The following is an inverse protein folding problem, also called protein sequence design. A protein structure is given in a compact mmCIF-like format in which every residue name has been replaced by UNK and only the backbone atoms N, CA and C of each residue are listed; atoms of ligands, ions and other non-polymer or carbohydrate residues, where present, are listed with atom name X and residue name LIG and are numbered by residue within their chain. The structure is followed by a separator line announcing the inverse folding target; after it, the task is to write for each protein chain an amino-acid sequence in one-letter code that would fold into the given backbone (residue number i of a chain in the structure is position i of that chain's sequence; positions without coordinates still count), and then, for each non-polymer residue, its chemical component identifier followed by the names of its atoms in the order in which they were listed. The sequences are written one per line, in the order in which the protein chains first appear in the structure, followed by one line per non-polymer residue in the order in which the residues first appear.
data_IF_517873882959
#
_entry.id   IF_517873882959
#
_cell.length_a   1.000
_cell.length_b   1.000
_cell.length_c   1.000
_cell.angle_alpha   90.00
_cell.angle_beta   90.00
_cell.angle_gamma   90.00
#
_symmetry.space_group_name_H-M   'P 1'
#
loop_
_entity.id
_entity.type
_entity.pdbx_description
1 polymer ?
#
# COMPACT_ATOMS: atom_id res chain seq x y z
N UNK A 1 -18.60 11.56 14.23
CA UNK A 1 -17.97 10.69 12.85
C UNK A 1 -18.67 9.48 12.81
N UNK A 2 -19.12 10.30 11.99
CA UNK A 2 -19.56 8.60 10.83
C UNK A 2 -18.56 7.95 10.19
N UNK A 3 -18.37 7.07 10.52
CA UNK A 3 -17.67 5.74 9.38
C UNK A 3 -17.92 6.20 8.06
N UNK A 4 -17.06 6.52 7.29
CA UNK A 4 -17.60 6.42 5.86
C UNK A 4 -16.99 5.10 5.32
N UNK A 5 -18.32 4.22 5.26
CA UNK A 5 -18.34 2.71 4.25
C UNK A 5 -18.76 3.39 3.02
N UNK A 6 -17.89 2.95 2.19
CA UNK A 6 -17.60 3.40 0.32
C UNK A 6 -18.40 1.63 0.46
N UNK A 7 -19.87 1.74 -0.21
CA UNK A 7 -20.39 1.16 -0.12
C UNK A 7 -20.19 -0.07 -1.22
N UNK A 8 -18.96 0.67 -2.27
CA UNK A 8 -18.61 -0.66 -2.97
C UNK A 8 -17.14 -0.05 -3.36
N UNK A 9 -15.87 -0.25 -2.69
CA UNK A 9 -14.53 0.23 -2.69
C UNK A 9 -14.07 -0.24 -4.28
N UNK A 10 -14.29 0.11 -5.19
CA UNK A 10 -13.10 0.30 -6.55
C UNK A 10 -12.03 0.58 -6.35
N UNK A 11 -11.93 1.35 -4.96
CA UNK A 11 -10.34 2.07 -3.99
C UNK A 11 -9.76 0.98 -3.96
N UNK A 12 -10.07 -0.49 -3.71
CA UNK A 12 -8.94 -1.59 -3.64
C UNK A 12 -8.54 -2.05 -4.33
N UNK A 13 -9.10 -2.16 -6.01
CA UNK A 13 -9.24 -2.59 -6.78
C UNK A 13 -7.34 -2.06 -7.40
N UNK A 14 -6.62 -2.44 -7.65
CA UNK A 14 -5.74 -2.02 -8.63
C UNK A 14 -5.71 -1.95 -10.01
N UNK A 15 -5.41 -1.73 -10.81
CA UNK A 15 -5.70 -1.40 -12.52
C UNK A 15 -4.21 -1.18 -12.92
N UNK A 16 -4.18 -1.32 -14.64
CA UNK A 16 -2.88 -0.89 -14.97
C UNK A 16 -2.62 0.56 -14.97
N UNK A 17 -3.88 1.30 -14.74
CA UNK A 17 -3.92 3.15 -14.16
C UNK A 17 -3.27 3.57 -13.04
N UNK A 18 -3.39 2.50 -12.11
CA UNK A 18 -2.73 3.41 -10.49
C UNK A 18 -1.53 3.27 -10.72
N UNK A 19 -1.07 4.41 -11.53
CA UNK A 19 0.46 4.24 -10.90
C UNK A 19 0.62 4.93 -10.07
N UNK A 20 2.00 4.38 -9.59
CA UNK A 20 2.68 5.21 -8.29
C UNK A 20 2.98 7.42 -8.80
N UNK A 21 2.32 7.55 -7.58
CA UNK A 21 2.94 8.98 -7.94
C UNK A 21 3.89 9.31 -7.16
N UNK A 22 4.92 9.79 -7.43
CA UNK A 22 5.94 10.57 -6.89
C UNK A 22 6.08 11.99 -6.51
N UNK A 23 6.29 12.68 -6.05
CA UNK A 23 6.04 14.15 -5.40
C UNK A 23 7.62 14.41 -4.59
N UNK A 24 8.38 15.17 -5.70
CA UNK A 24 10.21 15.26 -5.76
C UNK A 24 10.28 16.66 -4.12
N UNK A 25 11.02 16.01 -3.17
CA UNK A 25 11.24 16.89 -1.91
C UNK A 25 11.43 17.91 -2.04
N UNK A 26 11.07 19.23 -1.58
CA UNK A 26 11.14 20.09 -2.08
C UNK A 26 12.33 21.15 -1.07
N UNK A 27 12.54 20.38 0.16
CA UNK A 27 13.93 20.97 0.73
C UNK A 27 14.69 19.47 1.71
N UNK A 28 14.05 18.76 2.13
CA UNK A 28 15.02 17.48 2.63
C UNK A 28 15.56 16.42 1.65
N UNK A 29 15.43 16.78 0.40
CA UNK A 29 15.98 16.06 -0.52
C UNK A 29 15.89 14.39 -0.61
N UNK A 30 14.45 14.12 0.35
CA UNK A 30 13.55 12.66 0.16
C UNK A 30 12.38 12.99 -0.67
N UNK A 31 11.89 12.10 -1.44
CA UNK A 31 10.65 12.02 -2.78
C UNK A 31 9.92 11.36 -1.45
N UNK A 32 8.56 12.08 -1.94
CA UNK A 32 7.66 10.94 -1.35
C UNK A 32 7.02 10.13 -2.63
N UNK A 33 7.02 8.91 -2.45
CA UNK A 33 6.14 8.16 -3.32
C UNK A 33 4.84 7.66 -2.70
N UNK A 34 3.67 8.00 -3.72
CA UNK A 34 2.55 7.29 -2.97
C UNK A 34 2.11 6.42 -4.09
N UNK A 35 1.49 4.90 -3.46
CA UNK A 35 1.15 4.07 -4.40
C UNK A 35 0.23 3.15 -3.73
N UNK A 36 -0.71 2.50 -4.92
CA UNK A 36 -1.96 1.72 -4.11
C UNK A 36 -1.23 0.60 -3.46
N UNK A 37 -1.83 -0.03 -2.19
CA UNK A 37 -1.93 -1.10 -1.95
C UNK A 37 -3.09 -2.18 -1.83
N UNK A 38 -3.56 -2.22 -2.24
CA UNK A 38 -4.90 -3.04 -2.74
C UNK A 38 -5.86 -3.54 -1.60
N UNK A 39 -5.89 -4.88 -1.03
CA UNK A 39 -6.34 -5.20 0.03
C UNK A 39 -5.61 -5.66 1.10
N UNK A 40 -4.36 -5.05 1.10
CA UNK A 40 -3.79 -5.23 2.38
C UNK A 40 -3.91 -4.62 3.67
N UNK A 41 -3.63 -5.26 4.97
CA UNK A 41 -4.12 -4.62 6.08
C UNK A 41 -3.36 -3.19 6.61
N UNK A 42 -2.23 -2.97 5.84
CA UNK A 42 -1.43 -1.70 6.07
C UNK A 42 -0.41 -2.10 6.39
N UNK A 43 0.28 -3.35 6.78
CA UNK A 43 1.31 -3.45 7.28
C UNK A 43 2.41 -4.28 6.49
N UNK A 44 3.53 -3.73 6.06
CA UNK A 44 4.32 -4.17 5.01
C UNK A 44 5.90 -3.98 5.80
N UNK A 45 6.61 -5.16 5.57
CA UNK A 45 8.15 -5.23 5.47
C UNK A 45 8.76 -4.62 4.73
N UNK A 46 9.64 -3.82 5.01
CA UNK A 46 10.09 -3.16 4.28
C UNK A 46 11.80 -3.51 4.53
N UNK A 47 12.45 -3.20 3.64
CA UNK A 47 13.76 -3.31 3.67
C UNK A 47 15.12 -2.43 2.76
N UNK A 48 15.75 -1.87 3.66
CA UNK A 48 16.49 -0.83 2.75
C UNK A 48 18.02 -1.15 2.28
N UNK A 49 17.98 -1.69 1.02
CA UNK A 49 19.40 -1.72 0.39
C UNK A 49 20.17 -0.53 0.33
N UNK A 50 21.88 -1.21 0.88
CA UNK A 50 22.90 -0.29 0.78
C UNK A 50 24.11 -0.42 0.11
N UNK A 51 24.54 0.55 -0.90
CA UNK A 51 26.01 0.22 -1.15
C UNK A 51 27.06 0.07 -0.37
N UNK A 52 28.25 -0.48 -1.18
CA UNK A 52 29.39 -1.09 -0.58
C UNK A 52 29.74 0.43 0.67
N UNK A 53 29.50 1.78 0.19
CA UNK A 53 29.83 2.68 0.97
C UNK A 53 28.61 3.13 2.52
N UNK A 54 27.49 2.20 2.18
CA UNK A 54 26.27 2.51 3.44
C UNK A 54 25.23 3.38 2.76
N UNK A 55 25.41 3.81 1.52
CA UNK A 55 24.55 5.10 1.05
C UNK A 55 23.21 4.13 0.67
N UNK A 56 22.07 4.72 0.49
CA UNK A 56 20.84 4.39 0.59
C UNK A 56 21.07 4.01 -1.51
N UNK A 57 20.93 2.76 -1.53
CA UNK A 57 20.51 2.24 -3.41
C UNK A 57 19.57 1.86 -3.77
N UNK A 58 18.48 1.53 -2.66
CA UNK A 58 17.40 1.07 -2.85
C UNK A 58 16.22 0.65 -1.66
N UNK A 59 14.64 0.99 -1.64
CA UNK A 59 13.98 0.43 -0.68
C UNK A 59 13.17 -0.33 -1.85
N UNK A 60 12.21 -1.53 -0.71
CA UNK A 60 12.03 -2.83 -1.09
C UNK A 60 10.47 -2.49 -0.06
N UNK A 61 9.46 -2.56 -0.46
CA UNK A 61 8.16 -2.98 0.28
C UNK A 61 7.56 -4.17 0.17
N UNK A 62 7.22 -5.33 0.97
CA UNK A 62 6.41 -6.30 0.41
C UNK A 62 4.87 -6.33 0.63
N UNK A 63 4.59 -6.10 -0.37
CA UNK A 63 2.75 -6.14 -0.15
C UNK A 63 2.34 -6.86 0.00
N UNK A 64 2.08 -7.54 1.20
CA UNK A 64 1.75 -9.19 1.47
C UNK A 64 -0.45 -8.98 1.63
N UNK A 65 -0.43 -9.72 0.09
CA UNK A 65 -1.76 -9.82 -0.25
C UNK A 65 -2.54 -10.78 0.59
N UNK A 66 -3.37 -9.24 1.14
CA UNK A 66 -4.50 -10.77 2.17
C UNK A 66 -5.71 -11.19 1.17
N UNK A 67 -6.11 -12.25 1.40
CA UNK A 67 -6.87 -13.08 0.58
C UNK A 67 -8.54 -12.06 0.92
N UNK A 68 -9.10 -12.10 0.17
CA UNK A 68 -10.29 -11.34 0.42
C UNK A 68 -11.25 -12.47 1.05
N UNK A 69 -11.76 -12.39 2.08
CA UNK A 69 -12.71 -12.66 3.13
C UNK A 69 -13.81 -13.02 2.41
N UNK A 70 -14.40 -14.02 1.81
CA UNK A 70 -15.77 -14.09 2.05
C UNK A 70 -17.08 -14.20 3.07
N UNK A 71 -18.32 -13.31 2.34
CA UNK A 71 -18.84 -12.93 3.75
C UNK A 71 -19.12 -14.72 4.60
N UNK A 72 -18.80 -14.59 5.60
CA UNK A 72 -19.22 -15.91 6.76
C UNK A 72 -20.59 -15.72 7.01
N UNK A 73 -21.39 -16.56 6.32
CA UNK A 73 -22.53 -16.90 6.45
C UNK A 73 -22.44 -17.69 7.80
N UNK A 74 -23.61 -16.29 8.88
CA UNK A 74 -24.12 -17.22 9.93
C UNK A 74 -25.26 -17.75 9.77
N UNK A 75 -25.51 -19.27 10.19
CA UNK A 75 -26.64 -19.82 10.14
C UNK A 75 -27.85 -19.05 10.97
N UNK A 76 -28.78 -18.97 10.34
CA UNK A 76 -30.07 -18.22 11.08
C UNK A 76 -30.65 -19.38 12.09
N UNK A 77 -30.51 -18.71 13.31
CA UNK A 77 -31.10 -19.56 14.61
C UNK A 77 -32.76 -20.08 15.20
#
# INVERSE_FOLDING_TARGET
MARLVDSEPKSFELTASDQPLEVPGTASGGNLIAFGTGYGDGGYPVWIGRTATGAVGCFMADMAMLRRQEPRTTPSR
#
